data_IF_341797118934
#
_entry.id   IF_341797118934
#
_cell.length_a   1.000
_cell.length_b   1.000
_cell.length_c   1.000
_cell.angle_alpha   90.00
_cell.angle_beta   90.00
_cell.angle_gamma   90.00
#
_symmetry.space_group_name_H-M   'P 1'
#
loop_
_entity.id
_entity.type
_entity.pdbx_description
1 polymer ?
#
# COMPACT_ATOMS: atom_id res chain seq x y z
N UNK A 1 -7.88 -3.06 13.36
CA UNK A 1 -6.03 -3.41 13.54
C UNK A 1 -5.17 -2.50 13.99
N UNK A 2 -4.18 -2.56 14.76
CA UNK A 2 -2.94 -1.93 15.34
C UNK A 2 -2.95 -0.65 14.27
N UNK A 3 -2.39 -0.83 13.05
CA UNK A 3 -2.04 -0.29 12.24
C UNK A 3 -3.00 0.67 11.49
N UNK A 4 -4.33 0.41 11.68
CA UNK A 4 -5.11 1.79 11.39
C UNK A 4 -5.39 2.49 12.46
N UNK A 5 -5.56 1.67 13.63
CA UNK A 5 -5.84 2.71 14.96
C UNK A 5 -4.94 4.13 14.72
N UNK A 6 -2.74 3.36 14.41
CA UNK A 6 -2.41 4.48 14.31
C UNK A 6 -2.28 5.53 13.28
N UNK A 7 -2.68 5.18 11.96
CA UNK A 7 -3.09 5.96 10.84
C UNK A 7 -3.85 6.91 11.00
N UNK A 8 -5.19 6.17 12.06
CA UNK A 8 -6.53 7.58 12.25
C UNK A 8 -6.21 8.35 13.48
N UNK A 9 -5.04 8.03 14.31
CA UNK A 9 -4.67 9.02 15.73
C UNK A 9 -4.36 10.45 14.90
N UNK A 10 -5.87 11.16 15.60
CA UNK A 10 -5.24 12.77 15.03
C UNK A 10 -4.51 13.15 15.98
N UNK A 11 -3.34 12.54 16.91
CA UNK A 11 -2.73 13.03 17.65
C UNK A 11 -1.39 13.24 17.04
N UNK A 12 -1.41 12.22 16.23
CA UNK A 12 0.14 11.46 15.46
C UNK A 12 -0.48 11.48 14.06
N UNK A 13 -0.77 12.41 13.32
CA UNK A 13 -1.20 12.52 11.73
C UNK A 13 0.59 11.54 11.26
N UNK A 14 -0.53 10.42 10.36
CA UNK A 14 0.29 10.02 9.68
C UNK A 14 0.11 9.55 8.50
N UNK A 15 0.99 10.07 7.40
CA UNK A 15 0.55 10.00 6.05
C UNK A 15 1.05 8.42 5.47
N UNK A 16 0.24 8.06 4.96
CA UNK A 16 1.01 6.64 4.08
C UNK A 16 0.22 6.58 2.62
N UNK A 17 1.65 6.13 2.00
CA UNK A 17 1.49 6.11 0.69
C UNK A 17 1.42 4.51 0.34
N UNK A 18 0.88 3.67 -0.13
CA UNK A 18 1.15 2.37 -0.71
C UNK A 18 1.28 2.24 -2.04
N UNK A 19 2.36 1.25 -2.24
CA UNK A 19 2.37 1.16 -4.18
C UNK A 19 1.86 -0.46 -4.37
N UNK A 20 0.69 -1.17 -4.45
CA UNK A 20 0.45 -2.44 -4.61
C UNK A 20 1.12 -3.07 -5.74
N UNK A 21 1.77 -4.38 -6.03
CA UNK A 21 1.50 -5.42 -7.05
C UNK A 21 0.18 -5.73 -7.45
N UNK A 22 -0.55 -5.57 -8.53
CA UNK A 22 -1.86 -5.90 -9.62
C UNK A 22 -2.53 -7.49 -8.78
N UNK A 23 -1.15 -8.39 -8.69
CA UNK A 23 -1.37 -9.48 -8.56
C UNK A 23 -2.14 -9.83 -6.94
N UNK A 24 -1.92 -8.70 -5.79
CA UNK A 24 -2.50 -8.88 -4.52
C UNK A 24 -3.78 -8.70 -4.65
N UNK A 25 -4.76 -8.05 -6.05
CA UNK A 25 -6.25 -7.69 -6.48
C UNK A 25 -6.79 -8.88 -7.05
N UNK A 26 -6.52 -10.24 -7.41
CA UNK A 26 -6.21 -10.74 -7.95
C UNK A 26 -6.15 -12.28 -6.89
N UNK A 27 -5.41 -12.31 -5.90
CA UNK A 27 -5.63 -13.37 -5.13
C UNK A 27 -6.42 -13.30 -4.03
N UNK A 28 -7.46 -14.62 -4.64
CA UNK A 28 -8.43 -14.70 -3.77
C UNK A 28 -8.22 -15.22 -2.17
N UNK A 29 -8.63 -14.85 -0.83
CA UNK A 29 -8.38 -14.87 0.29
C UNK A 29 -9.70 -14.87 0.49
N UNK A 30 -10.11 -16.10 1.51
CA UNK A 30 -11.45 -15.66 2.74
C UNK A 30 -12.20 -15.93 1.66
N UNK A 31 -12.79 -16.41 0.35
CA UNK A 31 -13.87 -16.25 -0.57
C UNK A 31 -14.06 -14.72 -1.53
N UNK A 32 -14.95 -15.18 -2.16
CA UNK A 32 -15.30 -13.91 -3.39
C UNK A 32 -15.93 -12.82 -2.03
N UNK A 33 -16.87 -13.03 -1.54
CA UNK A 33 -17.64 -12.31 -1.01
C UNK A 33 -16.17 -11.31 0.15
N UNK A 34 -15.48 -12.24 0.78
CA UNK A 34 -14.94 -11.13 1.57
C UNK A 34 -13.90 -10.05 0.61
N UNK A 35 -13.47 -11.29 -0.28
CA UNK A 35 -12.06 -10.79 -0.81
C UNK A 35 -13.13 -9.07 -1.54
N UNK A 36 -14.28 -8.98 -1.79
CA UNK A 36 -15.00 -7.97 -2.67
C UNK A 36 -14.90 -6.75 -1.57
N UNK A 37 -15.21 -7.12 -0.23
CA UNK A 37 -15.39 -5.78 0.96
C UNK A 37 -14.18 -5.40 1.04
N UNK A 38 -12.92 -6.35 1.03
CA UNK A 38 -11.70 -5.98 1.45
C UNK A 38 -11.13 -4.93 0.29
N UNK A 39 -11.58 -5.31 -1.17
CA UNK A 39 -11.27 -4.26 -1.89
C UNK A 39 -11.68 -3.03 -2.09
N UNK A 40 -13.47 -2.90 -1.82
CA UNK A 40 -14.05 -1.78 -1.27
C UNK A 40 -13.93 -1.36 -0.25
N UNK A 41 -12.86 -1.89 0.48
CA UNK A 41 -12.44 -1.13 1.86
C UNK A 41 -11.22 -0.35 1.43
N UNK A 42 -10.35 -0.69 0.82
CA UNK A 42 -9.57 -0.58 0.57
C UNK A 42 -9.96 1.11 -0.55
N UNK A 43 -10.50 1.06 -1.27
CA UNK A 43 -11.06 2.19 -1.98
C UNK A 43 -12.13 3.27 -1.21
N UNK A 44 -12.39 3.04 -0.10
CA UNK A 44 -12.88 3.66 1.01
C UNK A 44 -11.81 4.19 1.64
N UNK A 45 -10.58 3.79 2.24
CA UNK A 45 -9.38 4.58 2.45
C UNK A 45 -8.50 4.86 1.09
N UNK A 46 -8.62 4.94 0.13
CA UNK A 46 -7.76 5.74 -0.37
C UNK A 46 -8.56 7.15 -1.06
N UNK A 47 -9.66 7.50 0.22
CA UNK A 47 -10.26 8.73 -0.13
C UNK A 47 -9.97 9.69 0.73
N UNK A 48 -9.21 9.24 1.35
CA UNK A 48 -8.58 9.59 2.77
C UNK A 48 -7.39 10.38 2.64
N UNK A 49 -7.58 11.79 3.04
CA UNK A 49 -6.61 12.96 2.71
C UNK A 49 -5.02 12.33 3.24
N UNK A 50 -4.81 11.69 4.01
CA UNK A 50 -3.42 11.09 4.36
C UNK A 50 -3.26 9.84 3.21
N UNK A 51 -4.11 9.53 2.86
CA UNK A 51 -3.91 8.00 2.48
C UNK A 51 -3.97 7.69 0.84
N UNK A 52 -2.68 7.21 0.13
CA UNK A 52 -2.96 7.53 -1.28
C UNK A 52 -2.27 6.01 -1.32
N UNK A 53 -3.33 5.25 -2.76
CA UNK A 53 -2.89 4.04 -3.11
C UNK A 53 -2.81 4.18 -4.71
N UNK A 54 -1.61 3.22 -4.58
CA UNK A 54 -1.23 2.98 -6.34
C UNK A 54 -0.87 1.48 -6.72
N UNK A 55 -1.77 1.31 -7.64
CA UNK A 55 -1.50 -0.26 -8.13
C UNK A 55 -0.50 -0.38 -9.02
N UNK A 56 0.65 -1.62 -8.88
CA UNK A 56 1.57 -1.65 -10.27
C UNK A 56 0.28 -2.34 -11.10
N UNK A 57 0.46 -2.00 -12.83
CA UNK A 57 -0.30 -3.33 -13.42
C UNK A 57 0.50 -3.78 -13.58
N UNK A 58 -0.40 -5.27 -14.63
CA UNK A 58 0.60 -6.30 -15.05
C UNK A 58 1.39 -5.64 -16.37
N UNK A 59 0.50 -4.63 -16.90
CA UNK A 59 1.51 -3.85 -18.21
C UNK A 59 2.62 -3.81 -17.99
N UNK A 60 3.22 -3.23 -16.83
CA UNK A 60 4.49 -3.12 -16.87
C UNK A 60 5.48 -4.30 -16.94
N UNK A 61 5.01 -5.78 -16.80
CA UNK A 61 5.86 -6.28 -16.43
C UNK A 61 6.72 -6.85 -15.32
N UNK A 62 8.01 -7.28 -15.07
CA UNK A 62 8.65 -7.48 -13.70
C UNK A 62 9.21 -5.87 -13.31
N UNK A 63 8.78 -5.79 -12.01
CA UNK A 63 9.56 -4.68 -11.98
C UNK A 63 10.52 -4.72 -10.13
N UNK A 64 10.97 -4.31 -9.64
CA UNK A 64 11.93 -4.42 -8.14
C UNK A 64 10.81 -4.61 -6.83
N UNK A 65 9.73 -3.87 -7.41
CA UNK A 65 9.01 -4.33 -5.90
C UNK A 65 8.27 -5.60 -6.09
N UNK A 66 8.55 -6.93 -6.63
CA UNK A 66 8.23 -8.18 -6.77
C UNK A 66 8.31 -8.89 -5.36
N UNK A 67 10.21 -8.62 -5.13
CA UNK A 67 10.45 -9.15 -3.99
C UNK A 67 9.99 -9.14 -2.54
N UNK A 68 8.99 -8.44 -2.64
CA UNK A 68 8.38 -8.42 -1.68
C UNK A 68 7.57 -6.88 -1.01
N UNK A 69 6.66 -7.05 -0.55
CA UNK A 69 5.90 -6.15 0.02
C UNK A 69 6.36 -4.86 1.32
N UNK A 70 6.54 -3.89 0.71
CA UNK A 70 6.85 -2.68 1.65
C UNK A 70 6.18 -1.68 1.99
N UNK A 71 6.27 -0.76 3.13
CA UNK A 71 5.30 0.50 3.28
C UNK A 71 6.58 1.24 3.93
N UNK A 72 5.90 2.70 3.71
CA UNK A 72 6.75 3.63 4.31
C UNK A 72 5.95 4.50 4.90
N UNK A 73 6.45 4.78 6.40
CA UNK A 73 5.40 5.39 7.43
C UNK A 73 6.07 6.99 7.56
N UNK A 74 5.56 7.77 7.08
CA UNK A 74 6.46 9.64 7.62
C UNK A 74 5.30 9.73 8.33
N UNK A 75 5.32 10.84 9.61
CA UNK A 75 5.15 11.53 10.52
C UNK A 75 5.40 13.05 9.87
N UNK A 76 3.76 13.89 10.29
CA UNK A 76 4.10 15.59 9.91
C UNK A 76 5.24 16.25 11.11
N UNK A 77 5.30 15.21 12.28
CA UNK A 77 6.44 16.21 13.08
C UNK A 77 7.55 15.49 12.45
N UNK A 78 8.59 16.63 12.50
CA UNK A 78 10.22 16.00 11.86
C UNK A 78 10.73 15.19 13.17
N UNK A 79 10.27 15.21 14.07
CA UNK A 79 11.09 14.67 14.96
C UNK A 79 10.88 12.85 15.53
N UNK A 80 9.71 12.57 14.59
CA UNK A 80 9.65 11.10 14.27
C UNK A 80 9.91 10.87 12.82
N UNK A 81 11.21 9.53 13.50
CA UNK A 81 11.77 9.44 12.07
C UNK A 81 10.58 8.37 10.97
N UNK A 82 11.34 8.35 9.67
CA UNK A 82 10.58 7.84 8.60
C UNK A 82 10.56 6.27 8.91
N UNK A 83 9.89 5.42 9.37
CA UNK A 83 9.45 3.85 9.08
C UNK A 83 9.22 3.17 7.84
N UNK A 84 9.92 2.41 7.29
CA UNK A 84 10.28 1.15 6.38
C UNK A 84 9.53 0.27 7.19
N UNK A 85 8.40 -0.73 7.06
CA UNK A 85 7.66 -1.67 7.15
C UNK A 85 7.67 -2.83 6.35
N UNK A 86 8.26 -3.95 6.49
CA UNK A 86 8.57 -5.27 5.71
C UNK A 86 7.33 -6.33 6.62
N UNK A 87 6.42 -7.03 5.86
CA UNK A 87 5.81 -7.60 5.99
C UNK A 87 6.41 -9.51 5.53
N UNK A 88 6.70 -10.07 6.73
CA UNK A 88 7.21 -11.85 6.50
C UNK A 88 6.20 -12.40 6.89
N UNK A 89 6.60 -13.77 6.14
CA UNK A 89 6.30 -14.90 6.43
C UNK A 89 5.98 -14.90 7.78
N UNK A 90 6.95 -15.04 8.92
CA UNK A 90 6.98 -15.69 10.56
C UNK A 90 7.16 -14.65 11.23
N UNK A 91 7.33 -13.29 10.58
CA UNK A 91 7.63 -11.93 11.49
C UNK A 91 7.77 -10.54 10.26
N UNK A 92 7.41 -9.51 10.92
CA UNK A 92 7.33 -8.05 10.53
C UNK A 92 8.69 -7.71 11.13
N UNK A 93 9.21 -6.69 9.99
CA UNK A 93 10.70 -5.76 10.15
C UNK A 93 10.27 -4.71 9.78
N UNK A 94 10.74 -3.98 10.59
CA UNK A 94 10.90 -2.35 11.05
C UNK A 94 12.05 -1.95 10.55
N UNK A 95 12.45 -0.76 9.82
CA UNK A 95 13.36 -0.42 9.54
C UNK A 95 13.36 1.21 9.82
N UNK A 96 14.36 1.25 10.18
CA UNK A 96 14.80 2.83 10.78
C UNK A 96 16.18 3.30 10.39
N UNK A 97 17.16 3.34 10.22
CA UNK A 97 18.57 3.16 9.55
C UNK A 97 18.10 4.01 8.70
N UNK A 98 19.09 4.83 8.70
CA UNK A 98 18.92 6.38 7.13
C UNK A 98 19.40 5.31 5.99
N UNK A 99 20.27 4.54 5.90
CA UNK A 99 21.03 3.82 4.64
C UNK A 99 19.79 3.07 4.67
N UNK A 100 19.46 2.11 5.11
CA UNK A 100 17.65 1.94 4.67
C UNK A 100 16.62 2.34 4.30
N UNK A 101 16.22 3.57 5.16
CA UNK A 101 15.02 3.90 4.43
C UNK A 101 15.78 4.76 3.42
N UNK A 102 16.69 5.41 2.96
CA UNK A 102 17.11 5.49 1.65
C UNK A 102 17.27 5.12 0.73
N UNK A 103 17.32 3.85 0.93
CA UNK A 103 17.28 2.59 0.18
C UNK A 103 15.45 1.64 -0.34
N UNK A 104 14.83 2.25 0.33
CA UNK A 104 13.74 1.63 0.10
C UNK A 104 12.63 3.07 -0.54
N UNK A 105 13.26 4.04 0.06
CA UNK A 105 12.78 5.26 -0.49
C UNK A 105 13.02 5.73 -2.26
N UNK A 106 14.04 4.92 -2.27
CA UNK A 106 14.65 5.54 -3.65
C UNK A 106 14.04 4.38 -4.43
N UNK A 107 13.75 2.91 -3.91
CA UNK A 107 12.99 2.07 -4.68
C UNK A 107 11.59 2.43 -4.82
N UNK A 108 11.04 2.94 -3.98
CA UNK A 108 9.87 3.51 -3.47
C UNK A 108 9.12 4.39 -4.93
N UNK A 109 9.89 5.44 -5.06
CA UNK A 109 9.99 6.34 -5.83
C UNK A 109 10.09 5.82 -7.76
N UNK A 110 10.78 4.61 -7.67
CA UNK A 110 10.70 4.36 -9.18
C UNK A 110 9.84 3.26 -9.30
N UNK A 111 9.03 2.54 -8.25
CA UNK A 111 7.73 1.96 -7.98
C UNK A 111 6.44 3.41 -8.89
N UNK A 112 6.48 3.80 -7.77
CA UNK A 112 5.44 5.09 -7.77
C UNK A 112 5.51 5.68 -9.02
N UNK A 113 6.51 6.28 -9.61
CA UNK A 113 6.52 6.50 -11.65
C UNK A 113 6.24 5.63 -12.19
N UNK A 114 6.09 4.36 -11.91
CA UNK A 114 5.43 2.98 -12.77
C UNK A 114 4.16 2.74 -12.71
N UNK A 115 3.49 3.14 -11.65
CA UNK A 115 2.39 2.75 -10.46
C UNK A 115 0.92 3.76 -11.89
N UNK A 116 0.33 3.04 -11.50
CA UNK A 116 -1.14 3.73 -12.25
C UNK A 116 -1.49 4.81 -11.11
N UNK A 117 -1.84 6.40 -11.69
CA UNK A 117 -2.42 7.08 -10.59
C UNK A 117 -3.75 6.79 -9.87
N UNK A 118 -3.94 7.31 -8.60
CA UNK A 118 -4.56 7.31 -7.57
C UNK A 118 -6.06 7.22 -8.08
N UNK A 119 -6.64 7.98 -9.35
CA UNK A 119 -8.24 7.83 -10.09
C UNK A 119 -8.29 6.60 -10.70
N UNK A 120 -7.05 6.11 -11.51
CA UNK A 120 -6.61 5.35 -12.56
C UNK A 120 -6.81 3.67 -11.32
N UNK A 121 -6.58 3.74 -9.98
CA UNK A 121 -5.84 2.49 -9.18
C UNK A 121 -7.53 2.66 -8.89
N UNK A 122 -8.33 3.14 -7.96
CA UNK A 122 -9.56 3.34 -7.74
C UNK A 122 -10.12 2.87 -9.00
N UNK A 123 -10.13 2.86 -10.00
CA UNK A 123 -11.08 2.64 -11.13
C UNK A 123 -10.39 1.14 -11.49
N UNK A 124 -9.44 0.64 -11.34
CA UNK A 124 -9.07 -0.59 -11.34
C UNK A 124 -9.40 -1.42 -10.45
N UNK A 125 -9.69 -1.21 -9.28
CA UNK A 125 -10.02 -1.71 -7.84
C UNK A 125 -11.62 -2.08 -7.93
N UNK A 126 -12.15 -1.10 -8.27
CA UNK A 126 -13.19 -1.31 -8.49
C UNK A 126 -13.80 -2.35 -9.67
N UNK A 127 -13.18 -2.06 -10.87
CA UNK A 127 -13.77 -3.48 -11.74
C UNK A 127 -13.17 -4.34 -11.07
N UNK A 128 -12.21 -5.15 -10.43
CA UNK A 128 -12.07 -6.19 -10.08
C UNK A 128 -12.95 -6.26 -8.79
N UNK A 129 -13.26 -5.31 -8.19
CA UNK A 129 -14.15 -5.74 -6.99
C UNK A 129 -15.56 -6.23 -7.18
N UNK A 130 -16.17 -5.93 -8.45
CA UNK A 130 -16.92 -6.33 -9.74
C UNK A 130 -16.41 -7.64 -9.96
N UNK A 131 -15.60 -7.87 -10.40
CA UNK A 131 -15.61 -9.46 -11.05
C UNK A 131 -15.78 -10.55 -9.50
N UNK A 132 -16.11 -9.95 -8.37
CA UNK A 132 -15.93 -11.24 -7.44
C UNK A 132 -17.36 -11.06 -7.10
N UNK A 133 -18.16 -9.74 -7.28
CA UNK A 133 -19.71 -9.77 -7.30
C UNK A 133 -20.14 -11.07 -8.00
N UNK A 134 -19.77 -12.01 -9.14
CA UNK A 134 -20.61 -12.53 -9.95
C UNK A 134 -20.56 -14.07 -9.50
#
# INVERSE_FOLDING_TARGET
MRRQEVMNDPKKPLRMWAVLDEAVLHREVGGPQVMREQLEHLIELSHKSHITVQVLPYSIGAHPGMSGTFSILDFEDEADATIVYLEGVTSDLYLEKETDVTTYSTLYEHLRAMALGPEQTRDLIDRVSKDYAR
#
